data_IF_895966868953
#
_entry.id   IF_895966868953
#
_cell.length_a   1.000
_cell.length_b   1.000
_cell.length_c   1.000
_cell.angle_alpha   90.00
_cell.angle_beta   90.00
_cell.angle_gamma   90.00
#
_symmetry.space_group_name_H-M   'P 1'
#
loop_
_entity.id
_entity.type
_entity.pdbx_description
1 polymer ?
#
# COMPACT_ATOMS: atom_id res chain seq x y z
N UNK A 1 4.14 13.96 -14.58
CA UNK A 1 2.69 14.44 -14.07
C UNK A 1 2.95 16.24 -14.81
N UNK A 2 3.76 16.99 -13.51
CA UNK A 2 4.22 18.23 -14.26
C UNK A 2 4.45 18.60 -15.53
N UNK A 3 4.88 17.69 -16.51
CA UNK A 3 5.67 17.90 -17.90
C UNK A 3 4.05 17.87 -18.84
N UNK A 4 2.95 16.89 -18.53
CA UNK A 4 2.28 16.95 -19.16
C UNK A 4 0.99 17.53 -19.03
N UNK A 5 0.73 18.52 -17.74
CA UNK A 5 0.07 20.33 -17.59
C UNK A 5 -1.20 19.84 -17.46
N UNK A 6 -1.72 18.54 -17.75
CA UNK A 6 -2.99 18.42 -17.72
C UNK A 6 -3.90 18.38 -16.29
N UNK A 7 -5.07 19.15 -16.19
CA UNK A 7 -5.56 18.35 -14.87
C UNK A 7 -5.94 17.24 -14.79
N UNK A 8 -6.24 16.35 -15.89
CA UNK A 8 -6.40 15.27 -15.44
C UNK A 8 -5.71 14.10 -15.62
N UNK A 9 -4.57 14.11 -15.36
CA UNK A 9 -2.86 13.70 -15.40
C UNK A 9 -2.91 14.65 -13.47
N UNK A 10 -2.90 14.40 -12.43
CA UNK A 10 -2.55 15.30 -11.46
C UNK A 10 -2.33 14.24 -10.40
N UNK A 11 -2.64 13.40 -10.19
CA UNK A 11 -2.61 12.12 -9.33
C UNK A 11 -1.62 11.02 -9.04
N UNK A 12 -1.45 10.42 -8.18
CA UNK A 12 -0.70 8.97 -7.93
C UNK A 12 -1.03 8.29 -7.43
N UNK A 13 -1.12 6.69 -8.44
CA UNK A 13 -1.19 5.47 -7.57
C UNK A 13 -0.04 4.98 -7.15
N UNK A 14 0.35 4.52 -5.86
CA UNK A 14 1.75 4.04 -5.41
C UNK A 14 1.17 2.54 -5.01
N UNK A 15 2.63 1.68 -5.26
CA UNK A 15 2.21 0.52 -4.60
C UNK A 15 3.63 0.37 -3.81
N UNK A 16 3.41 -0.27 -2.48
CA UNK A 16 4.69 -0.34 -1.59
C UNK A 16 5.47 -1.76 -2.13
N UNK A 17 4.31 -2.59 -2.56
CA UNK A 17 5.18 -3.72 -2.94
C UNK A 17 6.49 -3.16 -4.19
N UNK A 18 5.74 -3.12 -5.27
CA UNK A 18 6.61 -2.65 -5.91
C UNK A 18 7.75 -1.60 -6.00
N UNK A 19 7.66 -0.28 -5.04
CA UNK A 19 8.29 0.22 -4.20
C UNK A 19 9.90 -0.56 -3.42
N UNK A 20 9.01 -1.25 -3.50
CA UNK A 20 10.71 -1.90 -2.41
C UNK A 20 11.81 -2.72 -3.56
N UNK A 21 11.38 -2.86 -4.91
CA UNK A 21 12.49 -3.14 -5.98
C UNK A 21 12.86 -1.57 -6.58
N UNK A 22 12.10 -0.60 -7.11
CA UNK A 22 11.94 0.65 -7.33
C UNK A 22 12.73 1.55 -7.20
N UNK A 23 12.26 1.69 -5.65
CA UNK A 23 12.87 2.85 -5.23
C UNK A 23 13.67 2.68 -3.77
N UNK A 24 14.66 3.58 -3.69
CA UNK A 24 15.56 3.62 -2.44
C UNK A 24 15.37 3.60 -0.88
N UNK A 25 14.20 4.25 -0.89
CA UNK A 25 13.45 4.43 -0.15
C UNK A 25 11.75 4.98 -0.03
N UNK A 26 11.20 3.86 0.60
CA UNK A 26 9.71 4.35 -0.07
C UNK A 26 8.95 5.14 1.17
N UNK A 27 9.32 5.74 1.85
CA UNK A 27 9.07 6.88 3.13
C UNK A 27 9.34 8.25 2.32
N UNK A 28 10.76 8.24 2.05
CA UNK A 28 11.15 9.36 0.43
C UNK A 28 10.32 9.12 -0.45
N UNK A 29 10.16 8.54 -0.84
CA UNK A 29 9.02 8.28 -2.55
C UNK A 29 7.91 8.80 -2.21
N UNK A 30 7.33 8.59 -0.93
CA UNK A 30 5.81 8.89 -0.49
C UNK A 30 5.96 10.73 -0.28
N UNK A 31 7.08 10.78 0.07
CA UNK A 31 7.37 12.29 1.10
C UNK A 31 7.26 13.01 -0.20
N UNK A 32 8.17 12.56 -1.31
CA UNK A 32 7.89 13.73 -2.78
C UNK A 32 6.93 13.87 -2.86
N UNK A 33 5.85 12.43 -3.26
CA UNK A 33 4.94 12.49 -4.14
C UNK A 33 3.76 13.09 -3.83
N UNK A 34 4.26 13.45 -1.61
CA UNK A 34 2.86 14.61 -1.23
C UNK A 34 1.35 14.81 -1.55
N UNK A 35 1.06 15.73 -1.96
CA UNK A 35 -0.60 15.64 -2.27
C UNK A 35 -0.82 15.06 -3.36
N UNK A 36 0.07 14.30 -3.95
CA UNK A 36 -0.59 13.37 -5.37
C UNK A 36 -0.81 12.54 -5.59
N UNK A 37 -0.27 11.91 -4.36
CA UNK A 37 -0.32 10.75 -3.54
C UNK A 37 -2.04 10.59 -3.39
N UNK A 38 -2.70 9.75 -3.85
CA UNK A 38 -4.17 9.76 -3.68
C UNK A 38 -4.74 8.31 -3.56
N UNK A 39 -3.74 6.88 -3.91
CA UNK A 39 -4.16 5.79 -3.55
C UNK A 39 -2.87 5.02 -3.14
N UNK A 40 -3.12 4.08 -1.68
CA UNK A 40 -1.32 3.56 -2.23
C UNK A 40 -2.25 1.78 -1.60
N UNK A 41 -1.30 1.19 -2.55
CA UNK A 41 -1.60 -0.18 -2.04
C UNK A 41 -0.72 -0.82 -1.65
N UNK A 42 -1.48 -1.51 -0.82
CA UNK A 42 -0.62 -2.14 0.44
C UNK A 42 -0.71 -3.75 0.19
N UNK A 43 0.59 -4.48 0.28
CA UNK A 43 0.87 -5.66 0.76
C UNK A 43 2.51 -5.90 1.48
N UNK A 44 2.61 -6.61 2.11
CA UNK A 44 3.96 -6.83 2.72
C UNK A 44 4.85 -7.54 1.41
N UNK A 45 6.24 -7.33 1.89
CA UNK A 45 7.62 -8.08 1.22
C UNK A 45 7.74 -9.30 0.11
N UNK A 46 6.86 -9.89 0.92
CA UNK A 46 6.43 -11.13 0.55
C UNK A 46 4.79 -11.48 -0.99
N UNK A 47 4.26 -10.41 -0.43
CA UNK A 47 3.36 -10.14 -1.29
C UNK A 47 1.86 -10.53 -0.48
N UNK A 48 2.10 -11.39 0.78
CA UNK A 48 1.49 -11.87 1.65
C UNK A 48 0.56 -10.44 2.24
N UNK A 49 -0.59 -10.86 3.38
CA UNK A 49 -0.94 -9.83 4.08
C UNK A 49 -0.12 -9.21 5.42
N UNK A 50 -0.22 -7.49 5.43
CA UNK A 50 0.81 -6.76 5.99
C UNK A 50 1.05 -7.63 7.48
N UNK A 51 2.37 -7.59 7.94
CA UNK A 51 2.77 -8.16 9.04
C UNK A 51 3.26 -9.66 8.86
N UNK A 52 3.33 -10.27 7.62
CA UNK A 52 3.10 -11.50 7.70
C UNK A 52 5.04 -11.45 6.71
N UNK A 53 5.67 -10.06 6.24
CA UNK A 53 7.13 -10.08 5.67
C UNK A 53 7.96 -9.23 6.60
N UNK A 54 8.30 -8.46 6.27
CA UNK A 54 9.24 -7.50 6.26
C UNK A 54 9.03 -6.10 6.35
N UNK A 55 8.17 -5.49 6.15
CA UNK A 55 8.14 -4.19 5.30
C UNK A 55 7.75 -3.57 6.47
N UNK A 56 8.40 -1.98 6.97
CA UNK A 56 7.86 -1.05 7.68
C UNK A 56 7.08 -0.45 7.75
N UNK A 57 6.38 -0.36 8.15
CA UNK A 57 4.64 -0.39 8.14
C UNK A 57 4.68 1.35 8.83
N UNK A 58 5.26 0.86 10.18
CA UNK A 58 5.69 2.24 10.65
C UNK A 58 6.09 3.73 10.14
N UNK A 59 7.06 3.36 9.57
CA UNK A 59 7.47 4.45 8.67
C UNK A 59 7.18 5.17 7.42
N UNK A 60 6.15 3.99 6.65
CA UNK A 60 5.17 3.85 5.81
C UNK A 60 4.44 5.20 6.11
N UNK A 61 3.45 5.13 6.88
CA UNK A 61 2.74 5.11 7.88
C UNK A 61 2.89 7.31 8.56
N UNK A 62 3.70 6.81 8.89
CA UNK A 62 4.31 7.67 9.36
C UNK A 62 4.49 9.21 8.45
N UNK A 63 5.22 8.99 7.29
CA UNK A 63 5.42 9.54 5.62
C UNK A 63 4.30 9.84 5.59
N UNK A 64 2.81 9.45 5.48
CA UNK A 64 1.49 9.52 5.34
C UNK A 64 0.90 10.48 5.83
N UNK A 65 0.97 10.18 7.27
CA UNK A 65 0.62 11.46 8.47
C UNK A 65 1.52 12.83 7.62
N UNK A 66 2.67 12.86 7.80
CA UNK A 66 3.58 14.29 7.45
C UNK A 66 3.05 14.53 6.31
N UNK A 67 2.77 14.15 5.68
CA UNK A 67 1.92 14.37 4.22
C UNK A 67 0.82 14.65 3.88
N UNK A 68 0.27 14.54 5.04
CA UNK A 68 -1.68 14.65 4.93
C UNK A 68 -2.31 13.55 4.05
N UNK A 69 -1.85 12.40 4.43
CA UNK A 69 -2.46 11.74 3.77
C UNK A 69 -3.99 11.22 4.21
N UNK A 70 -4.01 11.36 5.41
CA UNK A 70 -5.07 11.24 6.56
C UNK A 70 -6.38 12.16 6.56
N UNK A 71 -6.81 12.03 5.17
CA UNK A 71 -8.25 12.60 4.27
C UNK A 71 -9.01 12.39 3.25
N UNK A 72 -10.13 12.46 3.48
CA UNK A 72 -11.32 11.80 2.81
C UNK A 72 -11.41 11.63 1.03
N UNK A 73 -10.03 12.31 0.98
CA UNK A 73 -9.99 11.76 -0.79
C UNK A 73 -8.94 10.59 -0.50
N UNK A 74 -8.06 10.06 0.00
CA UNK A 74 -6.96 9.41 0.19
C UNK A 74 -7.39 8.47 0.11
N UNK A 75 -6.94 7.26 -0.03
CA UNK A 75 -7.40 5.54 0.01
C UNK A 75 -5.90 4.61 0.53
N UNK A 76 -5.99 3.67 1.31
CA UNK A 76 -4.95 2.79 1.18
C UNK A 76 -6.09 1.52 1.34
N UNK A 77 -5.38 1.08 0.36
CA UNK A 77 -6.42 -0.55 -0.45
C UNK A 77 -5.41 -1.64 -0.33
N UNK A 78 -5.79 -2.95 0.50
CA UNK A 78 -5.22 -4.31 0.71
C UNK A 78 -5.10 -4.77 -0.52
N UNK A 79 -3.76 -5.25 -1.20
CA UNK A 79 -3.77 -5.39 -2.22
C UNK A 79 -2.63 -6.86 -2.49
N UNK A 80 -3.25 -7.84 -1.26
CA UNK A 80 -2.36 -9.38 -0.91
C UNK A 80 -2.59 -10.38 -2.23
N UNK A 81 -2.05 -10.61 -2.81
CA UNK A 81 -1.92 -11.82 -3.48
C UNK A 81 -1.89 -13.60 -3.27
N UNK A 82 -1.17 -13.52 -1.79
CA UNK A 82 -1.48 -14.65 -1.30
C UNK A 82 0.68 -15.32 -1.02
N UNK A 83 0.80 -16.52 -0.85
CA UNK A 83 2.30 -16.93 -0.69
C UNK A 83 2.88 -16.79 -2.30
N UNK A 84 3.98 -16.35 -2.12
CA UNK A 84 4.46 -16.74 -3.53
C UNK A 84 4.39 -15.41 -4.59
N UNK A 85 3.19 -14.90 -4.41
CA UNK A 85 2.66 -13.28 -4.90
C UNK A 85 2.52 -13.58 -6.49
N UNK A 86 2.03 -14.76 -7.04
CA UNK A 86 1.42 -15.23 -8.41
C UNK A 86 -0.02 -14.73 -8.72
N UNK A 87 0.02 -13.76 -9.81
CA UNK A 87 -1.22 -13.65 -9.36
C UNK A 87 -1.96 -14.54 -10.44
N UNK A 88 -1.12 -15.37 -11.46
CA UNK A 88 -2.29 -16.46 -12.30
C UNK A 88 -3.38 -17.33 -11.65
N UNK A 89 -3.08 -18.09 -10.18
CA UNK A 89 -3.94 -18.93 -9.72
C UNK A 89 -5.23 -18.32 -9.82
N UNK A 90 -5.49 -16.70 -9.07
CA UNK A 90 -6.83 -16.46 -9.34
C UNK A 90 -7.22 -15.10 -10.50
N UNK A 91 -6.12 -15.31 -11.60
CA UNK A 91 -6.45 -15.09 -13.15
C UNK A 91 -7.27 -16.13 -13.80
N UNK A 92 -6.53 -17.66 -13.00
CA UNK A 92 -7.77 -18.71 -13.83
C UNK A 92 -8.78 -19.59 -12.77
N UNK A 93 -9.23 -18.41 -11.99
CA UNK A 93 -10.16 -18.77 -10.57
C UNK A 93 -9.86 -19.97 -10.20
N UNK A 94 -8.64 -20.16 -9.94
CA UNK A 94 -7.88 -21.36 -8.68
C UNK A 94 -7.78 -21.06 -7.34
N UNK A 95 -7.41 -19.21 -7.46
CA UNK A 95 -7.88 -18.80 -6.09
C UNK A 95 -9.38 -19.07 -5.20
N UNK A 96 -9.39 -19.70 -4.04
CA UNK A 96 -10.09 -20.01 -3.09
C UNK A 96 -10.28 -18.51 -2.83
N UNK A 97 -12.11 -17.97 -2.74
CA UNK A 97 -12.07 -16.13 -2.08
C UNK A 97 -12.03 -16.08 -0.73
N UNK A 98 -12.03 -16.94 -0.20
CA UNK A 98 -12.46 -17.12 1.61
C UNK A 98 -10.64 -16.86 1.80
N UNK A 99 -9.91 -17.13 1.36
CA UNK A 99 -8.38 -16.91 1.34
C UNK A 99 -8.37 -15.72 1.22
N UNK A 100 -8.52 -15.20 0.01
CA UNK A 100 -8.19 -13.98 -0.23
C UNK A 100 -8.89 -12.64 0.70
N UNK A 101 -9.91 -13.18 1.03
CA UNK A 101 -11.03 -12.08 2.09
C UNK A 101 -9.95 -12.28 3.60
N UNK A 102 -9.18 -13.37 3.78
CA UNK A 102 -8.72 -13.86 5.14
C UNK A 102 -7.32 -12.48 4.81
N UNK A 103 -6.64 -13.12 3.86
CA UNK A 103 -5.60 -11.75 3.59
C UNK A 103 -5.78 -10.40 3.60
N UNK A 104 -6.93 -9.99 2.71
CA UNK A 104 -7.57 -8.70 3.57
C UNK A 104 -7.72 -8.20 4.26
N UNK A 105 -8.12 -9.03 5.06
CA UNK A 105 -9.04 -8.59 6.71
C UNK A 105 -7.74 -8.75 7.56
N UNK A 106 -6.83 -9.45 7.58
CA UNK A 106 -5.50 -9.56 8.09
C UNK A 106 -4.99 -8.03 7.52
N UNK A 107 -4.83 -7.56 6.43
CA UNK A 107 -4.34 -6.27 6.01
C UNK A 107 -4.76 -5.13 6.64
N UNK A 108 -5.95 -5.31 6.80
CA UNK A 108 -6.51 -3.91 7.33
C UNK A 108 -6.30 -3.67 8.86
N UNK A 109 -6.43 -4.89 9.60
CA UNK A 109 -6.68 -5.67 11.14
C UNK A 109 -4.73 -4.87 11.39
N UNK A 110 -3.91 -5.21 10.92
CA UNK A 110 -2.21 -4.89 11.05
C UNK A 110 -2.50 -3.64 11.14
N UNK A 111 -2.51 -3.05 9.70
CA UNK A 111 -3.06 -1.48 9.49
C UNK A 111 -3.38 -0.89 10.36
N UNK A 112 -4.51 -0.79 11.40
CA UNK A 112 -4.97 -0.51 11.95
C UNK A 112 -4.66 -0.54 13.65
N UNK A 113 -4.35 -1.56 13.64
CA UNK A 113 -3.21 -1.67 15.03
C UNK A 113 -2.02 -0.72 15.12
N UNK A 114 -1.02 -0.74 14.06
CA UNK A 114 -0.22 -0.20 13.32
C UNK A 114 -0.59 1.57 13.63
N UNK A 115 -1.53 1.56 13.13
CA UNK A 115 -2.04 3.39 13.50
C UNK A 115 -2.70 3.57 14.81
N UNK A 116 -3.26 3.06 15.66
CA UNK A 116 -3.26 3.04 17.13
C UNK A 116 -2.40 2.90 17.99
N UNK A 117 -1.04 2.47 17.16
CA UNK A 117 -0.02 2.36 17.61
C UNK A 117 0.95 3.68 17.82
N UNK A 118 1.42 4.18 16.57
CA UNK A 118 1.39 5.43 16.11
C UNK A 118 0.58 6.71 16.70
N UNK A 119 -0.34 6.84 16.46
CA UNK A 119 -1.35 7.89 17.60
C UNK A 119 -1.19 7.77 18.80
N UNK A 120 -0.94 6.76 19.87
CA UNK A 120 -0.89 6.57 20.98
C UNK A 120 0.18 8.12 21.72
#
# INVERSE_FOLDING_TARGET
>A
IQAVGNPGVQHINGDVYHMLVEEGHIADTLWKSGARLTNLHLADTNRCALGEGSLDVDTIMMALYLIGYNNDKCFASPEPLGPGGDPYPAMDGMTDPKVLDTLVAQTARYWNEREQVILS
#
